data_IF_812285922237
#
_entry.id   IF_812285922237
#
_cell.length_a   1.000
_cell.length_b   1.000
_cell.length_c   1.000
_cell.angle_alpha   90.00
_cell.angle_beta   90.00
_cell.angle_gamma   90.00
#
_symmetry.space_group_name_H-M   'P 1'
#
loop_
_entity.id
_entity.type
_entity.pdbx_description
1 polymer ?
#
# COMPACT_ATOMS: atom_id res chain seq x y z
N UNK A 1 68.90 -15.37 -38.65
CA UNK A 1 67.63 -15.78 -37.85
C UNK A 1 67.81 -14.67 -36.77
N UNK A 2 66.28 -13.62 -37.71
CA UNK A 2 65.69 -12.57 -36.36
C UNK A 2 64.69 -12.67 -36.12
N UNK A 3 64.32 -13.25 -34.36
CA UNK A 3 63.51 -13.22 -34.09
C UNK A 3 62.57 -12.38 -34.12
N UNK A 4 60.89 -12.74 -34.62
CA UNK A 4 60.01 -11.30 -34.50
C UNK A 4 59.27 -11.57 -33.17
N UNK A 5 59.21 -10.56 -32.58
CA UNK A 5 58.11 -10.60 -30.91
C UNK A 5 57.50 -9.66 -31.30
N UNK A 6 56.34 -10.14 -31.43
CA UNK A 6 54.78 -9.35 -31.45
C UNK A 6 54.63 -9.52 -29.96
N UNK A 7 54.08 -8.07 -29.22
CA UNK A 7 54.01 -7.83 -28.35
C UNK A 7 52.32 -8.13 -28.26
N UNK A 8 51.51 -9.00 -27.53
CA UNK A 8 50.36 -9.00 -26.98
C UNK A 8 50.12 -8.45 -25.86
N UNK A 9 49.04 -7.62 -26.52
CA UNK A 9 48.48 -6.14 -26.06
C UNK A 9 47.75 -6.86 -25.06
N UNK A 10 47.91 -7.25 -23.72
CA UNK A 10 46.67 -7.44 -23.01
C UNK A 10 46.10 -7.06 -22.20
N UNK A 11 44.95 -5.81 -22.43
CA UNK A 11 44.41 -4.88 -21.74
C UNK A 11 43.35 -5.69 -20.33
N UNK A 12 44.24 -5.64 -19.62
CA UNK A 12 43.35 -6.05 -18.50
C UNK A 12 42.48 -5.13 -18.00
N UNK A 13 40.81 -5.36 -18.17
CA UNK A 13 39.68 -4.33 -17.38
C UNK A 13 39.90 -4.62 -15.64
N UNK A 14 40.51 -3.74 -15.36
CA UNK A 14 39.90 -3.49 -14.16
C UNK A 14 38.39 -3.39 -13.34
N UNK A 15 37.83 -4.36 -13.69
CA UNK A 15 36.69 -3.61 -13.10
C UNK A 15 36.55 -3.83 -11.54
N UNK A 16 36.22 -2.25 -11.67
CA UNK A 16 36.16 -1.59 -9.98
C UNK A 16 34.56 -2.10 -9.32
N UNK A 17 34.83 -2.55 -8.55
CA UNK A 17 33.34 -2.98 -7.59
C UNK A 17 32.70 -1.50 -7.28
N UNK A 18 31.75 -1.49 -7.94
CA UNK A 18 30.59 -0.27 -7.73
C UNK A 18 30.16 -0.18 -6.04
N UNK A 19 30.59 0.34 -5.89
CA UNK A 19 29.59 0.80 -4.11
C UNK A 19 28.34 1.08 -4.38
N UNK A 20 27.82 -0.58 -4.14
CA UNK A 20 26.34 -0.47 -3.48
C UNK A 20 25.76 0.57 -2.43
N UNK A 21 24.85 1.64 -3.55
CA UNK A 21 24.36 2.94 -2.65
C UNK A 21 24.34 3.09 -1.08
N UNK A 22 25.21 3.50 -0.36
CA UNK A 22 25.14 3.82 1.16
C UNK A 22 24.29 5.10 1.41
N UNK A 23 23.39 5.52 0.36
CA UNK A 23 22.59 6.36 0.81
C UNK A 23 20.95 6.04 0.14
N UNK A 24 20.86 4.79 0.15
CA UNK A 24 19.44 4.05 -0.03
C UNK A 24 18.45 4.30 0.84
N UNK A 25 17.60 5.31 0.95
CA UNK A 25 16.26 6.08 1.80
C UNK A 25 15.66 4.45 2.32
N UNK A 26 15.84 4.90 3.97
CA UNK A 26 15.63 3.52 4.75
C UNK A 26 13.66 3.65 4.32
N UNK A 27 13.71 2.71 3.81
CA UNK A 27 11.46 2.78 3.19
C UNK A 27 11.07 2.23 4.56
N UNK A 28 10.43 3.62 5.33
CA UNK A 28 9.29 3.17 5.51
C UNK A 28 8.54 2.22 5.42
N UNK A 29 7.84 1.82 6.63
CA UNK A 29 6.61 0.47 6.12
C UNK A 29 5.37 1.14 6.58
N UNK A 30 4.89 1.89 6.76
CA UNK A 30 3.65 2.23 7.29
C UNK A 30 2.90 1.84 8.61
N UNK A 31 2.20 2.35 8.95
CA UNK A 31 1.49 1.56 10.20
C UNK A 31 0.73 0.52 9.14
N UNK A 32 0.45 -1.16 9.68
CA UNK A 32 -0.35 -2.11 9.66
C UNK A 32 -1.53 -1.85 9.65
N UNK A 33 -2.62 -2.28 8.36
CA UNK A 33 -3.98 -2.64 9.09
C UNK A 33 -4.55 -3.74 8.60
N UNK A 34 -4.74 -4.29 9.24
CA UNK A 34 -5.26 -6.14 9.32
C UNK A 34 -6.81 -6.34 8.84
N UNK A 35 -7.73 -5.41 9.37
CA UNK A 35 -8.95 -5.21 9.44
C UNK A 35 -9.36 -3.73 8.98
N UNK A 36 -10.33 -3.84 7.92
CA UNK A 36 -11.55 -2.48 7.78
C UNK A 36 -11.25 -1.59 9.04
N UNK A 37 -11.69 -2.07 9.93
CA UNK A 37 -11.65 -1.16 10.94
C UNK A 37 -10.44 0.00 11.69
N UNK A 38 -9.28 -1.28 11.73
CA UNK A 38 -8.06 -0.69 11.69
C UNK A 38 -7.58 0.24 10.67
N UNK A 39 -8.17 -0.24 9.61
CA UNK A 39 -7.65 0.75 7.98
C UNK A 39 -8.60 2.04 8.35
N UNK A 40 -9.67 2.26 8.03
CA UNK A 40 -10.15 3.22 8.34
C UNK A 40 -9.91 4.52 9.78
N UNK A 41 -9.44 3.98 10.75
CA UNK A 41 -8.74 4.65 11.69
C UNK A 41 -7.48 5.24 11.39
N UNK A 42 -6.72 4.12 11.05
CA UNK A 42 -5.04 4.46 10.39
C UNK A 42 -5.60 5.89 9.22
N UNK A 43 -6.56 5.44 7.92
CA UNK A 43 -6.71 6.50 7.25
C UNK A 43 -7.14 7.74 7.82
N UNK A 44 -8.27 7.74 8.49
CA UNK A 44 -9.15 8.87 9.29
C UNK A 44 -7.55 10.00 10.18
N UNK A 45 -6.44 8.94 10.72
CA UNK A 45 -5.76 9.74 11.74
C UNK A 45 -4.61 10.20 10.63
N UNK A 46 -4.26 9.46 9.53
CA UNK A 46 -3.29 9.66 8.35
C UNK A 46 -3.22 11.23 7.85
N UNK A 47 -4.85 12.00 7.37
CA UNK A 47 -5.51 11.94 6.43
C UNK A 47 -5.67 13.43 7.68
N UNK A 48 -5.83 13.30 9.00
CA UNK A 48 -5.70 14.74 9.86
C UNK A 48 -4.20 15.01 10.15
N UNK A 49 -3.86 13.89 9.87
CA UNK A 49 -2.45 14.45 9.90
C UNK A 49 -1.82 15.38 8.97
N UNK A 50 -1.99 15.09 7.51
CA UNK A 50 -1.78 15.13 6.59
C UNK A 50 -2.63 16.87 5.96
N UNK A 51 -3.64 16.61 6.88
CA UNK A 51 -4.58 18.33 5.95
C UNK A 51 -4.06 19.26 7.55
N UNK A 52 -3.12 19.15 8.15
CA UNK A 52 -2.81 20.25 9.16
C UNK A 52 -0.88 20.37 8.42
N UNK A 53 -0.66 19.49 8.26
CA UNK A 53 0.89 19.73 7.17
C UNK A 53 0.46 20.64 5.86
N UNK A 54 -0.70 20.71 5.46
CA UNK A 54 -0.95 21.19 4.36
C UNK A 54 -1.97 22.63 4.27
N UNK A 55 -1.64 22.97 5.71
CA UNK A 55 -2.39 24.52 6.14
C UNK A 55 -1.14 25.25 5.89
N UNK A 56 -0.21 25.32 5.79
CA UNK A 56 0.99 26.01 5.85
C UNK A 56 2.07 25.98 4.42
N UNK A 57 3.14 26.39 4.17
CA UNK A 57 4.58 26.25 3.13
C UNK A 57 4.93 25.06 3.86
N UNK A 58 5.09 24.00 3.19
CA UNK A 58 5.62 22.71 3.11
C UNK A 58 7.02 23.36 3.44
N UNK A 59 8.40 22.58 4.38
CA UNK A 59 9.20 22.66 4.63
C UNK A 59 9.84 21.26 4.22
N UNK A 60 11.01 20.71 4.07
CA UNK A 60 11.42 19.88 3.65
C UNK A 60 11.11 18.27 4.54
N UNK A 61 11.33 18.72 5.79
CA UNK A 61 10.80 18.18 7.15
C UNK A 61 9.42 17.33 6.61
N UNK A 62 8.47 18.88 6.77
CA UNK A 62 7.26 18.23 6.21
C UNK A 62 7.29 17.23 5.09
N UNK A 63 8.58 17.43 3.63
CA UNK A 63 7.85 16.21 2.95
C UNK A 63 8.02 15.09 3.60
N UNK A 64 9.02 15.19 4.07
CA UNK A 64 9.74 13.68 4.36
C UNK A 64 8.11 13.01 5.58
N UNK A 65 7.82 14.24 6.41
CA UNK A 65 6.47 13.14 7.41
C UNK A 65 5.29 13.12 5.61
N UNK A 66 4.98 13.89 5.42
CA UNK A 66 3.91 13.24 4.37
C UNK A 66 4.56 11.86 3.43
N UNK A 67 5.84 11.81 3.45
CA UNK A 67 6.19 10.57 2.55
C UNK A 67 5.94 9.15 3.36
N UNK A 68 6.34 9.62 4.87
CA UNK A 68 5.73 8.76 6.09
C UNK A 68 4.31 8.07 6.52
N UNK A 69 3.25 9.52 5.71
CA UNK A 69 1.95 9.22 6.15
C UNK A 69 1.62 8.52 5.13
N UNK A 70 2.37 8.67 3.51
CA UNK A 70 1.61 8.07 2.56
C UNK A 70 1.94 6.57 2.99
N UNK A 71 3.01 6.26 3.04
CA UNK A 71 2.80 4.49 3.19
C UNK A 71 1.80 4.05 4.43
N UNK A 72 1.52 4.59 5.21
CA UNK A 72 0.27 4.22 6.60
C UNK A 72 -0.73 5.01 5.05
N UNK A 73 -1.12 5.59 4.67
CA UNK A 73 -2.51 5.79 3.73
C UNK A 73 -2.69 4.21 2.62
N UNK A 74 -1.28 4.13 2.39
CA UNK A 74 -1.44 3.04 1.35
C UNK A 74 -1.84 2.04 1.95
N UNK A 75 -0.99 1.35 2.94
CA UNK A 75 -1.25 -0.13 3.58
C UNK A 75 -3.04 0.37 4.03
N UNK A 76 -3.94 1.31 4.52
CA UNK A 76 -5.12 1.32 4.51
C UNK A 76 -5.73 1.07 3.92
N UNK A 77 -5.43 2.03 2.41
CA UNK A 77 -6.45 1.90 1.39
C UNK A 77 -6.38 0.31 0.49
N UNK A 78 -5.20 -0.59 0.74
CA UNK A 78 -4.79 -1.74 0.14
C UNK A 78 -6.09 -2.45 0.67
N UNK A 79 -5.97 -2.16 2.37
CA UNK A 79 -7.10 -3.35 3.23
C UNK A 79 -8.59 -2.96 3.12
N UNK A 80 -8.83 -1.31 2.43
CA UNK A 80 -9.92 -0.86 2.48
C UNK A 80 -10.91 -1.71 0.97
N UNK A 81 -9.52 -1.48 -0.08
CA UNK A 81 -10.11 -1.84 -1.20
C UNK A 81 -10.61 -3.66 -1.47
N UNK A 82 -9.43 -4.15 -0.16
CA UNK A 82 -9.77 -5.86 -0.21
C UNK A 82 -11.01 -5.83 0.38
N UNK A 83 -11.37 -5.22 1.45
CA UNK A 83 -12.48 -5.35 2.15
C UNK A 83 -13.90 -4.91 1.59
N UNK A 84 -14.00 -4.19 0.62
CA UNK A 84 -14.93 -3.50 -0.11
C UNK A 84 -15.46 -4.33 -0.85
N UNK A 85 -14.13 -5.17 -1.71
CA UNK A 85 -14.30 -5.80 -3.05
C UNK A 85 -15.08 -7.26 -2.14
N UNK A 86 -14.92 -7.88 -1.26
CA UNK A 86 -15.52 -9.20 -0.30
C UNK A 86 -16.84 -8.57 -0.15
N UNK A 87 -17.23 -7.11 0.77
CA UNK A 87 -18.51 -6.87 0.53
C UNK A 87 -19.45 -6.88 -0.45
N UNK A 88 -18.68 -6.46 -1.63
CA UNK A 88 -19.36 -6.25 -3.30
C UNK A 88 -20.24 -7.86 -3.10
N UNK A 89 -19.04 -8.60 -2.75
CA UNK A 89 -19.95 -10.25 -3.38
C UNK A 89 -20.70 -10.40 -2.39
N UNK A 90 -20.53 -10.49 -1.05
CA UNK A 90 -21.66 -10.27 0.31
C UNK A 90 -22.80 -9.10 -0.35
N UNK A 91 -22.53 -8.91 -0.73
CA UNK A 91 -24.21 -7.68 -0.80
C UNK A 91 -25.15 -8.81 -2.57
N UNK A 92 -23.65 -8.68 -3.22
CA UNK A 92 -24.84 -9.49 -4.65
C UNK A 92 -25.38 -11.00 -4.14
N UNK A 93 -24.76 -11.73 -3.02
CA UNK A 93 -25.72 -12.80 -2.40
C UNK A 93 -26.79 -12.23 -1.74
N UNK A 94 -27.05 -11.15 -1.47
CA UNK A 94 -28.07 -10.53 -0.82
C UNK A 94 -29.34 -10.58 -1.82
N UNK A 95 -28.87 -9.64 -3.29
CA UNK A 95 -29.31 -9.40 -4.40
C UNK A 95 -29.83 -10.94 -5.03
N UNK A 96 -28.91 -11.80 -4.74
CA UNK A 96 -29.19 -12.76 -5.79
C UNK A 96 -30.45 -13.61 -4.87
N UNK A 97 -30.42 -13.64 -3.38
CA UNK A 97 -31.37 -14.42 -2.53
C UNK A 97 -33.18 -13.84 -2.60
N UNK A 98 -32.18 -12.42 -2.84
CA UNK A 98 -33.84 -11.62 -3.25
C UNK A 98 -34.41 -11.95 -4.37
N UNK A 99 -33.91 -12.06 -5.57
CA UNK A 99 -34.51 -13.18 -6.97
C UNK A 99 -34.73 -14.34 -6.63
N UNK A 100 -34.14 -15.00 -6.14
CA UNK A 100 -34.82 -16.57 -5.76
C UNK A 100 -36.13 -16.53 -4.12
N UNK A 101 -36.41 -15.63 -4.28
CA UNK A 101 -37.05 -15.29 -3.19
C UNK A 101 -36.85 -16.37 -2.03
N UNK A 102 -35.42 -16.08 -1.33
CA UNK A 102 -34.77 -17.04 -0.30
C UNK A 102 -34.39 -16.72 0.72
N UNK A 103 -35.17 -16.23 1.73
CA UNK A 103 -35.55 -15.20 2.73
C UNK A 103 -34.09 -15.47 4.18
N UNK A 104 -33.12 -17.30 4.18
CA UNK A 104 -32.68 -17.33 4.40
C UNK A 104 -31.19 -16.37 4.08
N UNK A 105 -31.05 -17.20 2.59
CA UNK A 105 -29.76 -16.25 1.87
C UNK A 105 -29.41 -14.85 2.01
N UNK A 106 -31.01 -14.00 1.83
CA UNK A 106 -30.95 -12.69 2.00
C UNK A 106 -30.43 -11.82 3.50
N UNK A 107 -31.61 -12.89 4.43
CA UNK A 107 -30.90 -12.33 5.97
C UNK A 107 -29.13 -12.54 6.55
N UNK A 108 -28.90 -13.57 6.21
CA UNK A 108 -27.28 -14.30 6.49
C UNK A 108 -26.55 -13.33 6.02
N UNK A 109 -26.48 -13.12 4.65
CA UNK A 109 -25.63 -11.97 3.62
C UNK A 109 -26.35 -10.73 4.42
N UNK A 110 -26.86 -10.55 4.24
CA UNK A 110 -27.54 -8.94 4.56
C UNK A 110 -27.04 -8.65 5.68
N UNK A 111 -27.00 -9.69 6.95
CA UNK A 111 -26.45 -9.05 8.17
C UNK A 111 -24.96 -8.91 8.27
N UNK A 112 -24.00 -9.69 7.54
CA UNK A 112 -23.22 -9.80 7.40
C UNK A 112 -22.55 -8.96 6.68
N UNK A 113 -23.34 -8.11 5.20
CA UNK A 113 -23.25 -7.17 4.74
C UNK A 113 -22.91 -5.77 5.18
N UNK A 114 -23.99 -5.62 6.43
CA UNK A 114 -23.76 -4.55 7.21
C UNK A 114 -22.86 -4.76 8.23
N UNK A 115 -22.51 -5.49 8.88
CA UNK A 115 -21.50 -5.86 9.79
C UNK A 115 -20.26 -5.35 9.34
N UNK A 116 -20.04 -6.05 8.15
CA UNK A 116 -18.29 -5.53 7.55
C UNK A 116 -18.48 -4.27 6.90
N UNK A 117 -19.80 -3.04 6.81
CA UNK A 117 -19.96 -1.95 6.31
C UNK A 117 -19.40 -1.11 7.10
N UNK A 118 -20.37 -1.36 8.01
CA UNK A 118 -20.17 -0.44 9.60
C UNK A 118 -19.34 0.63 10.07
N UNK A 119 -18.20 0.06 9.41
CA UNK A 119 -16.65 0.70 9.84
C UNK A 119 -16.31 1.85 8.90
N UNK A 120 -17.14 1.76 7.98
CA UNK A 120 -16.99 2.75 6.83
C UNK A 120 -17.74 4.08 6.85
N UNK A 121 -18.82 3.57 7.45
CA UNK A 121 -20.05 4.47 8.06
C UNK A 121 -19.77 5.42 8.83
N UNK A 122 -19.16 5.28 10.20
CA UNK A 122 -18.49 5.99 11.33
C UNK A 122 -18.00 7.07 11.01
#
# INVERSE_FOLDING_TARGET
MIQRLLPLLLAGLLSTPALADENQPEHFSGKPAGTMSEAVANASEANQELAELLDGELSDADMAEVHRLSYTMENALARIHEEVYQLEGTLEEVHLGSEAFDRERVRTNGEAYLEGMAPLLD
#
